data_IF_556301226751
#
_entry.id   IF_556301226751
#
_cell.length_a   1.000
_cell.length_b   1.000
_cell.length_c   1.000
_cell.angle_alpha   90.00
_cell.angle_beta   90.00
_cell.angle_gamma   90.00
#
_symmetry.space_group_name_H-M   'P 1'
#
loop_
_entity.id
_entity.type
_entity.pdbx_description
1 polymer ?
#
# COMPACT_ATOMS: atom_id res chain seq x y z
N UNK A 1 17.72 9.34 -13.59
CA UNK A 1 17.05 9.86 -12.85
C UNK A 1 15.64 9.52 -14.08
N UNK A 2 14.57 8.59 -13.30
CA UNK A 2 13.36 8.37 -14.01
C UNK A 2 12.42 9.45 -14.82
N UNK A 3 12.60 10.62 -13.81
CA UNK A 3 11.57 11.43 -14.12
C UNK A 3 10.29 11.81 -13.40
N UNK A 4 10.00 10.56 -12.30
CA UNK A 4 8.59 10.41 -11.88
C UNK A 4 8.95 10.63 -10.25
N UNK A 5 8.00 11.13 -9.33
CA UNK A 5 7.90 11.03 -8.14
C UNK A 5 8.87 10.48 -7.54
N UNK A 6 9.50 10.76 -6.52
CA UNK A 6 10.43 10.18 -5.62
C UNK A 6 9.60 8.90 -4.47
N UNK A 7 8.48 8.20 -4.89
CA UNK A 7 7.44 7.27 -4.64
C UNK A 7 7.68 5.78 -5.43
N UNK A 8 7.47 4.85 -4.48
CA UNK A 8 7.89 3.18 -4.91
C UNK A 8 6.68 2.91 -4.10
N UNK A 9 5.85 1.73 -5.13
CA UNK A 9 4.96 0.30 -4.24
C UNK A 9 6.08 -0.36 -2.99
N UNK A 10 6.05 -0.32 -2.18
CA UNK A 10 6.66 -0.61 -0.75
C UNK A 10 5.86 -2.03 -0.64
N UNK A 11 4.43 -1.95 -0.36
CA UNK A 11 3.54 -2.81 0.22
C UNK A 11 2.11 -2.73 -0.51
N UNK A 12 1.20 -3.48 -1.01
CA UNK A 12 0.29 -3.67 -1.43
C UNK A 12 -0.88 -4.66 -0.76
N UNK A 13 -1.82 -4.06 -0.73
CA UNK A 13 -3.24 -5.00 -0.30
C UNK A 13 -3.47 -6.01 -1.40
N UNK A 14 -4.29 -7.31 -0.95
CA UNK A 14 -4.97 -8.47 -2.30
C UNK A 14 -6.28 -8.92 -1.41
N UNK A 15 -6.99 -8.37 -2.22
CA UNK A 15 -8.40 -10.17 -1.86
C UNK A 15 -8.19 -10.52 -2.94
N UNK A 16 -9.37 -12.41 -1.95
CA UNK A 16 -9.31 -12.87 -3.12
C UNK A 16 -10.80 -11.99 -4.05
N UNK A 17 -10.51 -12.72 -5.55
CA UNK A 17 -11.72 -12.50 -6.33
C UNK A 17 -13.51 -13.38 -5.67
N UNK A 18 -13.60 -13.89 -5.12
CA UNK A 18 -14.38 -14.62 -4.03
C UNK A 18 -14.86 -14.00 -3.33
N UNK A 19 -13.93 -13.24 -2.35
CA UNK A 19 -14.52 -12.26 -1.25
C UNK A 19 -14.74 -10.71 -2.06
N UNK A 20 -14.17 -10.38 -3.55
CA UNK A 20 -14.68 -9.29 -3.54
C UNK A 20 -16.01 -9.60 -4.11
N UNK A 21 -16.46 -10.42 -4.94
CA UNK A 21 -17.33 -10.35 -5.60
C UNK A 21 -18.85 -11.13 -4.48
N UNK A 22 -18.60 -11.63 -3.43
CA UNK A 22 -19.20 -12.01 -2.26
C UNK A 22 -19.71 -10.91 -1.45
N UNK A 23 -18.46 -10.14 -0.96
CA UNK A 23 -18.65 -8.58 -0.19
C UNK A 23 -18.15 -7.32 -0.62
N UNK A 24 -18.92 -7.11 -1.80
CA UNK A 24 -18.13 -5.64 -1.99
C UNK A 24 -18.26 -4.76 -1.44
N UNK A 25 -18.78 -4.48 -0.55
CA UNK A 25 -19.27 -3.54 0.69
C UNK A 25 -18.11 -3.35 1.90
N UNK A 26 -17.89 -4.76 1.69
CA UNK A 26 -17.01 -5.20 3.19
C UNK A 26 -15.88 -4.57 2.28
N UNK A 27 -15.34 -4.96 1.36
CA UNK A 27 -14.42 -4.68 1.00
C UNK A 27 -13.63 -3.00 0.81
N UNK A 28 -15.00 -2.46 -0.20
CA UNK A 28 -14.95 -0.88 0.27
C UNK A 28 -14.81 -0.28 1.64
N UNK A 29 -14.99 -0.94 2.24
CA UNK A 29 -15.26 -0.18 4.13
C UNK A 29 -13.80 -0.83 4.60
N UNK A 30 -13.44 -1.84 3.97
CA UNK A 30 -11.45 -1.92 4.29
C UNK A 30 -10.55 -1.12 3.27
N UNK A 31 -11.07 -0.60 2.41
CA UNK A 31 -10.26 0.32 1.77
C UNK A 31 -10.35 1.48 2.16
N UNK A 32 -11.44 2.17 2.58
CA UNK A 32 -11.59 3.79 3.23
C UNK A 32 -11.48 3.56 4.78
N UNK A 33 -11.20 2.15 5.82
CA UNK A 33 -10.49 2.09 6.43
C UNK A 33 -9.31 2.26 6.59
N UNK A 34 -8.87 1.67 6.00
CA UNK A 34 -6.76 1.72 5.51
C UNK A 34 -6.83 3.44 5.30
N UNK A 35 -7.27 3.91 4.26
CA UNK A 35 -7.04 5.11 4.51
C UNK A 35 -7.25 6.43 5.80
N UNK A 36 -8.34 5.62 6.34
CA UNK A 36 -8.79 6.84 7.39
C UNK A 36 -7.52 6.31 8.14
N UNK A 37 -7.07 5.33 8.28
CA UNK A 37 -6.13 4.87 9.70
C UNK A 37 -4.90 5.42 8.95
N UNK A 38 -4.29 5.71 7.76
CA UNK A 38 -3.34 5.73 7.54
C UNK A 38 -3.31 7.75 7.58
N UNK A 39 -4.10 8.17 7.51
CA UNK A 39 -4.41 9.42 7.63
C UNK A 39 -4.46 9.72 9.20
N UNK A 40 -5.56 9.09 9.80
CA UNK A 40 -5.70 9.66 10.66
C UNK A 40 -3.82 9.80 12.00
N UNK A 41 -3.40 8.49 11.68
CA UNK A 41 -1.54 8.43 11.71
C UNK A 41 -1.07 9.26 12.00
N UNK A 42 -0.95 10.09 10.86
CA UNK A 42 -0.25 11.13 10.10
C UNK A 42 -0.59 12.12 11.18
N UNK A 43 -2.28 12.51 11.22
CA UNK A 43 -2.63 13.81 12.04
C UNK A 43 -2.14 13.81 13.29
N UNK A 44 -2.58 12.50 14.08
CA UNK A 44 -2.38 12.32 15.57
C UNK A 44 -0.94 11.20 15.39
N UNK A 45 0.32 11.83 15.57
CA UNK A 45 1.40 10.92 15.65
C UNK A 45 2.10 10.29 17.00
N UNK A 46 1.44 11.43 18.32
CA UNK A 46 1.52 10.70 19.57
C UNK A 46 0.32 9.86 20.04
N UNK A 47 -0.46 9.81 19.28
CA UNK A 47 -1.99 8.94 19.66
C UNK A 47 -1.55 7.27 18.97
N UNK A 48 -0.90 7.75 17.98
CA UNK A 48 -0.84 6.50 16.85
C UNK A 48 0.70 5.87 17.28
N UNK A 49 1.51 6.44 17.70
CA UNK A 49 2.53 6.05 18.96
C UNK A 49 2.45 5.26 20.06
N UNK A 50 1.57 5.79 20.69
CA UNK A 50 0.93 4.83 22.07
C UNK A 50 0.18 3.39 21.58
N UNK A 51 -0.32 4.12 20.41
CA UNK A 51 -1.40 2.73 20.40
C UNK A 51 -0.76 1.31 19.74
N UNK A 52 0.37 1.82 18.86
CA UNK A 52 1.57 0.50 18.27
C UNK A 52 1.82 0.35 18.77
N UNK A 53 2.65 0.86 20.25
CA UNK A 53 3.85 0.62 21.33
C UNK A 53 2.99 -0.14 21.96
N UNK A 54 1.49 -0.92 21.98
CA UNK A 54 0.84 -1.70 22.41
C UNK A 54 0.75 -3.20 21.69
N UNK A 55 1.02 -3.53 20.32
CA UNK A 55 1.15 -4.28 19.35
C UNK A 55 2.54 -4.53 18.85
N UNK A 56 3.14 -3.78 18.95
CA UNK A 56 4.72 -3.77 18.24
C UNK A 56 5.57 -4.03 19.10
N UNK A 57 5.78 -4.10 20.37
CA UNK A 57 6.73 -4.21 21.01
C UNK A 57 7.72 -3.15 20.86
N UNK A 58 7.63 -1.81 20.22
CA UNK A 58 8.64 -1.18 20.26
C UNK A 58 8.11 0.45 21.30
N UNK A 59 9.25 1.03 21.54
CA UNK A 59 8.78 2.02 22.79
C UNK A 59 7.85 3.27 21.51
N UNK A 60 7.12 3.93 22.28
CA UNK A 60 6.19 5.32 21.62
C UNK A 60 7.12 5.77 21.24
N UNK A 61 8.19 6.93 21.84
CA UNK A 61 9.29 7.74 21.13
C UNK A 61 9.85 7.03 19.90
N UNK A 62 9.74 5.93 19.69
CA UNK A 62 10.48 5.66 18.39
C UNK A 62 9.57 4.76 17.41
N UNK A 63 8.25 4.92 17.47
CA UNK A 63 7.25 4.63 16.63
C UNK A 63 7.19 6.07 16.15
N UNK A 64 7.28 6.96 17.04
CA UNK A 64 6.49 8.56 16.88
C UNK A 64 7.69 9.03 15.98
N UNK A 65 9.25 9.09 15.93
CA UNK A 65 10.13 9.02 15.52
C UNK A 65 9.99 8.64 13.71
N UNK A 66 9.51 7.09 13.74
CA UNK A 66 9.62 6.40 12.72
C UNK A 66 8.27 7.05 12.02
N UNK A 67 7.48 7.44 11.86
CA UNK A 67 6.25 7.67 11.38
C UNK A 67 6.58 9.47 10.17
N UNK A 68 7.64 10.08 10.92
CA UNK A 68 8.22 11.26 10.40
C UNK A 68 9.00 10.90 9.19
N UNK A 69 9.69 9.27 9.10
CA UNK A 69 10.47 8.70 7.96
C UNK A 69 9.86 7.90 7.02
N UNK A 70 8.49 7.87 7.48
CA UNK A 70 7.60 6.47 6.56
C UNK A 70 7.03 7.28 6.54
N UNK A 71 6.68 8.28 5.28
CA UNK A 71 4.60 8.95 4.19
C UNK A 71 4.39 7.90 3.93
N UNK A 72 3.62 7.10 5.14
CA UNK A 72 2.59 5.98 4.24
C UNK A 72 1.49 7.15 3.62
N UNK A 73 1.49 6.15 2.27
CA UNK A 73 0.26 6.49 1.40
C UNK A 73 -0.37 5.42 1.01
N UNK A 74 -1.65 5.32 1.28
CA UNK A 74 -2.86 4.62 0.51
C UNK A 74 -3.71 5.08 -0.60
N UNK A 75 -3.36 4.26 -1.84
CA UNK A 75 -3.83 4.76 -2.93
C UNK A 75 -4.31 3.33 -3.54
N UNK A 76 -5.73 3.72 -4.21
CA UNK A 76 -6.58 2.49 -4.76
C UNK A 76 -5.43 1.38 -6.08
N UNK A 77 -5.69 0.27 -6.02
CA UNK A 77 -4.78 -0.41 -7.23
C UNK A 77 -4.77 0.08 -8.76
N UNK A 78 -5.79 0.75 -8.59
CA UNK A 78 -6.35 1.80 -10.55
C UNK A 78 -5.17 2.67 -10.08
N UNK A 79 -5.56 3.92 -8.98
CA UNK A 79 -4.80 4.91 -9.24
C UNK A 79 -2.99 4.67 -9.07
N UNK A 80 -2.75 3.92 -8.67
CA UNK A 80 -1.27 3.16 -8.39
C UNK A 80 -0.57 2.22 -9.72
N UNK A 81 -1.80 2.06 -10.54
CA UNK A 81 -1.52 1.00 -11.89
C UNK A 81 -0.34 1.53 -12.27
N UNK A 82 0.10 2.89 -13.06
CA UNK A 82 1.45 3.56 -13.56
C UNK A 82 2.66 2.99 -13.14
N UNK A 83 2.17 3.22 -11.84
CA UNK A 83 3.84 3.24 -10.64
C UNK A 83 4.15 1.46 -10.71
N UNK A 84 2.98 0.77 -10.71
CA UNK A 84 3.20 -0.77 -9.88
C UNK A 84 3.49 -1.30 -12.49
N UNK A 85 2.81 -0.63 -12.82
CA UNK A 85 3.46 -1.25 -14.39
C UNK A 85 4.80 -0.96 -14.37
N UNK A 86 5.16 0.60 -14.18
CA UNK A 86 6.25 1.03 -14.11
C UNK A 86 7.37 -0.11 -13.56
N UNK A 87 7.27 -0.01 -12.46
CA UNK A 87 8.23 -1.02 -11.67
C UNK A 87 8.11 -2.36 -11.96
N UNK A 88 6.93 -3.29 -11.82
CA UNK A 88 6.89 -4.40 -12.21
C UNK A 88 7.71 -4.48 -13.67
N UNK A 89 8.13 -3.93 -14.98
CA UNK A 89 8.99 -3.72 -16.08
C UNK A 89 9.84 -3.33 -15.88
N UNK A 90 10.70 -3.14 -14.58
CA UNK A 90 12.02 -2.58 -14.09
C UNK A 90 12.06 -4.30 -13.77
N UNK A 91 11.45 -4.82 -13.00
CA UNK A 91 11.69 -5.86 -12.69
C UNK A 91 11.37 -6.96 -14.00
N UNK A 92 10.71 -7.18 -14.77
CA UNK A 92 10.95 -8.00 -15.55
C UNK A 92 12.32 -7.87 -16.83
N UNK A 93 12.74 -7.03 -16.84
CA UNK A 93 13.87 -6.51 -17.25
C UNK A 93 15.31 -7.40 -16.80
N UNK A 94 14.83 -7.34 -15.10
CA UNK A 94 15.90 -8.06 -14.28
C UNK A 94 15.93 -9.51 -14.49
N UNK A 95 14.40 -10.06 -14.39
CA UNK A 95 13.93 -11.67 -14.48
C UNK A 95 12.79 -11.37 -15.57
N UNK A 96 13.02 -12.17 -16.67
CA UNK A 96 11.69 -11.96 -17.71
C UNK A 96 10.59 -13.18 -17.29
N UNK A 97 11.19 -14.21 -16.00
CA UNK A 97 10.25 -15.47 -15.57
C UNK A 97 9.29 -14.62 -14.51
N UNK A 98 9.11 -13.08 -14.18
CA UNK A 98 8.25 -12.98 -13.05
C UNK A 98 7.02 -12.61 -13.41
N UNK A 99 5.60 -12.43 -12.70
CA UNK A 99 4.93 -12.32 -13.33
C UNK A 99 4.37 -13.19 -14.37
N UNK A 100 4.86 -14.86 -14.54
CA UNK A 100 4.22 -15.13 -16.05
C UNK A 100 5.04 -14.95 -17.09
N UNK A 101 5.99 -13.75 -17.40
CA UNK A 101 6.72 -13.86 -18.23
C UNK A 101 5.93 -11.83 -18.67
N UNK A 102 4.85 -11.28 -18.42
CA UNK A 102 4.04 -10.23 -18.83
C UNK A 102 3.74 -9.43 -17.81
N UNK A 103 3.23 -8.45 -17.81
CA UNK A 103 2.47 -7.39 -16.93
C UNK A 103 0.97 -8.10 -16.36
N UNK A 104 0.43 -7.64 -15.34
CA UNK A 104 -0.41 -8.04 -14.71
C UNK A 104 -1.70 -7.64 -15.42
N UNK A 105 -2.24 -8.16 -16.11
CA UNK A 105 -4.07 -7.42 -16.72
C UNK A 105 -4.71 -6.00 -16.05
N UNK A 106 -5.79 -5.71 -16.50
CA UNK A 106 -6.58 -4.69 -16.13
C UNK A 106 -7.35 -5.75 -14.81
N UNK A 107 -7.95 -6.34 -14.77
CA UNK A 107 -8.93 -6.98 -13.38
C UNK A 107 -7.75 -7.59 -12.24
N UNK A 108 -6.48 -7.44 -12.29
CA UNK A 108 -5.56 -7.26 -11.64
C UNK A 108 -5.66 -5.91 -9.97
N UNK A 109 -5.78 -4.60 -11.06
CA UNK A 109 -5.84 -4.02 -10.33
C UNK A 109 -7.52 -3.15 -9.80
N UNK A 110 -7.43 -3.96 -8.91
CA UNK A 110 -9.36 -3.50 -8.37
C UNK A 110 -9.26 -1.99 -8.09
N UNK A 111 -10.45 -1.19 -8.12
CA UNK A 111 -11.00 0.31 -7.75
C UNK A 111 -11.27 0.88 -8.61
#
# INVERSE_FOLDING_TARGET
MTGRAPRFPQAGTLALTSLIDKYPGLIQTIQDGLVEAVNWSQKNPDDAAALGAKYLGLKAPVIKKSLGYTPLEMVSAKDAKEDLEFWYSRLLEQNPKLFGGSLPDDEFYYG
#
